data_IF_135339663077
#
_entry.id   IF_135339663077
#
_cell.length_a   1.000
_cell.length_b   1.000
_cell.length_c   1.000
_cell.angle_alpha   90.00
_cell.angle_beta   90.00
_cell.angle_gamma   90.00
#
_symmetry.space_group_name_H-M   'P 1'
#
loop_
_entity.id
_entity.type
_entity.pdbx_description
1 polymer ?
#
# COMPACT_ATOMS: atom_id res chain seq x y z
N UNK A 1 13.44 26.83 -9.71
CA UNK A 1 12.73 27.00 -9.04
C UNK A 1 12.98 25.53 -8.81
N UNK A 2 12.62 25.26 -7.30
CA UNK A 2 12.72 23.66 -6.71
C UNK A 2 11.20 23.34 -6.74
N UNK A 3 11.22 22.29 -7.36
CA UNK A 3 9.27 21.42 -7.20
C UNK A 3 9.68 20.40 -6.35
N UNK A 4 9.19 20.21 -5.54
CA UNK A 4 9.14 19.77 -4.00
C UNK A 4 7.77 18.34 -4.29
N UNK A 5 8.36 17.45 -4.82
CA UNK A 5 7.14 16.35 -5.42
C UNK A 5 6.97 15.78 -3.98
N UNK A 6 5.56 15.47 -3.16
CA UNK A 6 5.03 14.59 -2.23
C UNK A 6 4.33 13.82 -2.86
N UNK A 7 4.82 12.54 -2.63
CA UNK A 7 3.63 11.33 -3.14
C UNK A 7 3.20 10.74 -1.86
N UNK A 8 2.40 10.68 -2.11
CA UNK A 8 1.24 9.59 -0.87
C UNK A 8 1.16 8.50 -1.23
N UNK A 9 1.90 7.53 -0.73
CA UNK A 9 2.22 5.91 -0.80
C UNK A 9 0.81 4.89 -0.80
N UNK A 10 0.24 5.48 0.36
CA UNK A 10 -1.03 4.80 0.88
C UNK A 10 -2.14 5.32 0.02
N UNK A 11 -2.05 6.33 -0.30
CA UNK A 11 -3.67 6.64 -1.55
C UNK A 11 -3.29 6.26 -2.60
N UNK A 12 -1.67 6.14 -3.45
CA UNK A 12 -1.48 5.46 -4.89
C UNK A 12 -2.29 3.61 -4.14
N UNK A 13 -1.72 3.02 -3.08
CA UNK A 13 -1.80 2.05 -3.21
C UNK A 13 -3.54 1.72 -3.05
N UNK A 14 -4.31 2.32 -2.65
CA UNK A 14 -5.97 2.78 -2.59
C UNK A 14 -6.26 2.65 -3.74
N UNK A 15 -5.65 3.72 -4.62
CA UNK A 15 -5.96 3.85 -5.91
C UNK A 15 -5.97 3.20 -6.95
N UNK A 16 -4.36 2.20 -6.70
CA UNK A 16 -4.55 1.18 -7.39
C UNK A 16 -5.44 -0.13 -7.41
N UNK A 17 -5.38 -0.41 -5.83
CA UNK A 17 -6.59 -1.32 -5.88
C UNK A 17 -7.88 -1.14 -6.28
N UNK A 18 -8.45 0.31 -6.49
CA UNK A 18 -9.83 0.81 -6.82
C UNK A 18 -9.80 0.45 -8.22
N UNK A 19 -8.44 0.73 -8.92
CA UNK A 19 -8.72 0.44 -10.61
C UNK A 19 -9.05 -0.92 -10.57
N UNK A 20 -7.80 -1.93 -9.98
CA UNK A 20 -7.92 -3.38 -10.32
C UNK A 20 -9.81 -4.02 -9.57
N UNK A 21 -10.17 -3.28 -8.96
CA UNK A 21 -11.68 -3.99 -8.72
C UNK A 21 -12.30 -3.52 -9.49
N UNK A 22 -12.65 -2.52 -10.10
CA UNK A 22 -13.25 -1.51 -11.50
C UNK A 22 -12.85 -2.32 -12.45
N UNK A 23 -12.07 -2.90 -12.49
CA UNK A 23 -11.72 -3.48 -13.82
C UNK A 23 -12.25 -4.77 -13.63
N UNK A 24 -12.15 -5.43 -12.70
CA UNK A 24 -13.06 -6.69 -12.48
C UNK A 24 -14.69 -6.33 -12.27
N UNK A 25 -14.93 -5.95 -11.98
CA UNK A 25 -16.62 -5.15 -11.79
C UNK A 25 -16.83 -5.03 -12.87
N UNK A 26 -16.34 -4.21 -14.39
CA UNK A 26 -16.52 -3.93 -15.66
C UNK A 26 -16.63 -5.46 -16.26
N UNK A 27 -15.39 -6.00 -15.87
CA UNK A 27 -15.49 -8.00 -16.86
C UNK A 27 -16.89 -8.31 -16.44
N UNK A 28 -17.28 -8.47 -14.92
CA UNK A 28 -18.53 -9.43 -14.03
C UNK A 28 -19.38 -8.47 -15.52
N UNK A 29 -19.57 -7.58 -15.46
CA UNK A 29 -20.78 -6.54 -16.19
C UNK A 29 -20.83 -7.55 -17.57
N UNK A 30 -19.58 -7.00 -17.90
CA UNK A 30 -19.48 -7.42 -19.89
C UNK A 30 -20.19 -9.09 -20.07
N UNK A 31 -19.60 -10.18 -18.90
CA UNK A 31 -19.60 -11.42 -18.85
C UNK A 31 -21.49 -11.81 -18.76
N UNK A 32 -22.13 -10.79 -18.04
CA UNK A 32 -23.38 -11.06 -17.59
C UNK A 32 -24.32 -10.46 -18.78
N UNK A 33 -23.86 -9.37 -19.34
CA UNK A 33 -24.11 -9.01 -20.54
C UNK A 33 -24.38 -10.03 -21.81
N UNK A 34 -23.10 -10.07 -21.99
CA UNK A 34 -22.60 -11.43 -22.96
C UNK A 34 -24.20 -12.84 -22.84
N UNK A 35 -24.00 -12.87 -21.60
CA UNK A 35 -25.00 -14.36 -21.26
C UNK A 35 -26.56 -13.74 -21.34
N UNK A 36 -26.99 -12.58 -21.30
CA UNK A 36 -27.92 -11.83 -21.69
C UNK A 36 -28.52 -11.66 -22.73
N UNK A 37 -27.44 -11.32 -23.93
CA UNK A 37 -27.69 -11.11 -25.56
C UNK A 37 -27.97 -12.50 -25.78
N UNK A 38 -26.80 -13.63 -25.26
CA UNK A 38 -26.91 -14.84 -25.94
C UNK A 38 -28.27 -15.54 -25.72
N UNK A 39 -28.62 -15.49 -24.67
CA UNK A 39 -30.19 -15.86 -24.50
C UNK A 39 -30.94 -15.34 -25.15
N UNK A 40 -30.46 -14.13 -25.36
CA UNK A 40 -31.93 -13.35 -26.48
C UNK A 40 -31.75 -14.08 -27.68
N UNK A 41 -30.51 -14.12 -28.22
CA UNK A 41 -30.50 -14.53 -29.48
C UNK A 41 -30.92 -16.44 -29.56
N UNK A 42 -30.65 -16.62 -28.52
CA UNK A 42 -31.59 -18.04 -28.76
C UNK A 42 -32.97 -18.44 -28.89
N UNK A 43 -33.49 -17.04 -28.37
CA UNK A 43 -35.24 -16.92 -27.66
C UNK A 43 -35.98 -16.61 -28.87
N UNK A 44 -37.38 -16.38 -28.80
CA UNK A 44 -38.39 -16.20 -29.86
C UNK A 44 -38.04 -14.18 -30.22
N UNK A 45 -36.84 -13.62 -30.31
CA UNK A 45 -36.29 -12.78 -30.52
C UNK A 45 -35.86 -11.92 -31.80
N UNK A 46 -36.66 -12.41 -33.13
CA UNK A 46 -36.05 -11.87 -34.20
C UNK A 46 -36.59 -10.94 -34.81
N UNK A 47 -36.14 -10.34 -35.91
CA UNK A 47 -36.31 -9.39 -36.68
C UNK A 47 -35.37 -8.50 -36.68
N UNK A 48 -35.92 -6.87 -37.25
CA UNK A 48 -34.75 -6.05 -37.91
C UNK A 48 -34.61 -5.29 -36.76
N UNK A 49 -35.30 -5.07 -35.83
CA UNK A 49 -34.77 -4.42 -33.96
C UNK A 49 -33.99 -5.46 -33.80
N UNK A 50 -34.28 -6.49 -33.70
CA UNK A 50 -33.11 -7.44 -32.92
C UNK A 50 -31.41 -7.41 -33.70
N UNK A 51 -31.76 -7.37 -34.92
CA UNK A 51 -30.48 -7.40 -35.65
C UNK A 51 -29.84 -6.33 -35.34
N UNK A 52 -30.69 -5.07 -35.87
CA UNK A 52 -30.03 -4.00 -34.95
C UNK A 52 -29.39 -3.62 -33.50
N UNK A 53 -30.36 -3.86 -32.91
CA UNK A 53 -30.04 -4.02 -31.75
C UNK A 53 -28.15 -5.02 -31.29
N UNK A 54 -28.27 -6.76 -32.12
CA UNK A 54 -26.90 -7.20 -31.72
C UNK A 54 -25.88 -6.63 -32.48
N UNK A 55 -25.96 -6.08 -34.17
CA UNK A 55 -25.52 -5.25 -34.10
C UNK A 55 -24.05 -4.18 -33.74
N UNK A 56 -25.61 -3.15 -32.84
CA UNK A 56 -25.18 -2.22 -32.34
C UNK A 56 -24.14 -2.45 -30.80
N UNK A 57 -24.46 -3.67 -30.16
CA UNK A 57 -23.51 -4.36 -28.96
C UNK A 57 -22.40 -5.02 -29.59
N UNK A 58 -22.27 -5.80 -30.58
CA UNK A 58 -21.61 -6.46 -30.98
C UNK A 58 -20.24 -5.08 -31.45
N UNK A 59 -20.49 -4.14 -32.70
CA UNK A 59 -19.33 -3.45 -33.08
C UNK A 59 -19.52 -2.43 -32.19
N UNK A 60 -19.84 -1.64 -31.45
CA UNK A 60 -19.98 -0.43 -30.58
C UNK A 60 -19.78 -0.46 -29.08
N UNK A 61 -20.92 -1.35 -28.33
CA UNK A 61 -21.12 -1.58 -27.00
C UNK A 61 -20.20 -2.02 -26.14
N UNK A 62 -19.90 -3.10 -26.94
CA UNK A 62 -18.99 -4.73 -25.84
C UNK A 62 -17.53 -3.95 -26.66
N UNK A 63 -17.12 -3.43 -27.45
CA UNK A 63 -15.64 -2.93 -27.47
C UNK A 63 -15.70 -1.61 -26.79
N UNK A 64 -16.51 -0.89 -26.77
CA UNK A 64 -16.19 0.28 -25.91
C UNK A 64 -15.95 -0.28 -24.37
N UNK A 65 -17.06 -1.45 -23.84
CA UNK A 65 -16.90 -1.60 -22.40
C UNK A 65 -15.33 -2.25 -22.09
N UNK A 66 -15.36 -3.32 -23.27
CA UNK A 66 -13.76 -3.51 -23.16
C UNK A 66 -12.55 -2.62 -23.08
N UNK A 67 -12.42 -1.98 -23.95
CA UNK A 67 -11.93 -0.65 -24.02
C UNK A 67 -11.80 0.26 -22.16
N UNK A 68 -12.71 0.25 -21.48
CA UNK A 68 -12.97 0.62 -20.57
C UNK A 68 -12.37 0.33 -19.38
N UNK A 69 -12.46 -1.58 -19.49
CA UNK A 69 -11.65 -2.64 -18.59
C UNK A 69 -10.17 -2.25 -18.63
N UNK A 70 -9.70 -2.51 -20.12
CA UNK A 70 -8.44 -2.16 -20.62
C UNK A 70 -7.58 -1.20 -19.80
N UNK A 71 -8.31 0.08 -19.73
CA UNK A 71 -7.67 1.54 -19.14
C UNK A 71 -8.12 1.55 -17.54
N UNK A 72 -9.01 0.89 -17.20
CA UNK A 72 -8.68 0.64 -15.30
C UNK A 72 -7.74 -0.03 -15.28
N UNK A 73 -7.50 -1.57 -15.95
CA UNK A 73 -6.11 -2.41 -15.80
C UNK A 73 -5.22 -1.38 -16.00
N UNK A 74 -4.78 -0.79 -17.10
CA UNK A 74 -4.03 0.03 -17.31
C UNK A 74 -3.39 1.06 -16.21
N UNK A 75 -4.31 1.75 -15.73
CA UNK A 75 -4.59 2.93 -14.91
C UNK A 75 -3.99 2.37 -13.30
N UNK A 76 -4.46 1.19 -13.00
CA UNK A 76 -3.81 0.09 -11.89
C UNK A 76 -2.75 0.20 -11.66
N UNK A 77 -1.97 -0.54 -13.02
CA UNK A 77 -0.44 -0.98 -13.39
C UNK A 77 0.26 0.26 -13.47
N UNK A 78 0.12 1.65 -14.30
CA UNK A 78 1.06 2.76 -14.25
C UNK A 78 1.16 3.64 -12.47
N UNK A 79 0.24 3.08 -11.96
CA UNK A 79 -0.19 3.38 -10.43
C UNK A 79 1.25 2.91 -9.63
N UNK A 80 1.44 1.65 -9.80
CA UNK A 80 2.20 0.93 -9.20
C UNK A 80 3.62 1.19 -9.90
N UNK A 81 3.60 1.07 -11.28
CA UNK A 81 4.86 1.36 -11.57
C UNK A 81 5.54 2.98 -11.25
N UNK A 82 4.96 4.14 -11.48
CA UNK A 82 4.96 5.49 -10.10
C UNK A 82 5.37 5.15 -8.88
N UNK A 83 4.57 4.40 -8.11
CA UNK A 83 4.99 4.44 -6.86
C UNK A 83 6.37 3.67 -6.83
N UNK A 84 6.58 2.43 -7.81
CA UNK A 84 8.15 2.15 -8.00
C UNK A 84 9.15 3.36 -7.99
N UNK A 85 9.00 3.35 -9.45
CA UNK A 85 9.84 4.81 -9.55
C UNK A 85 10.42 5.51 -8.48
N UNK A 86 8.92 6.30 -7.74
CA UNK A 86 9.72 6.81 -6.58
C UNK A 86 10.44 6.63 -5.27
N UNK A 87 10.06 5.26 -4.80
CA UNK A 87 10.84 4.60 -4.11
C UNK A 87 12.03 4.51 -4.10
N UNK A 88 12.56 3.77 -5.54
CA UNK A 88 13.67 3.72 -6.07
C UNK A 88 14.59 4.97 -5.70
N UNK A 89 14.15 6.36 -6.21
CA UNK A 89 14.63 7.35 -6.39
C UNK A 89 14.47 7.91 -4.88
N UNK A 90 14.25 7.91 -3.77
CA UNK A 90 14.24 7.64 -2.66
C UNK A 90 15.41 6.94 -2.18
N UNK A 91 15.00 5.65 -2.20
CA UNK A 91 16.50 4.88 -1.55
C UNK A 91 17.66 5.42 -2.30
N UNK A 92 17.65 5.38 -3.69
CA UNK A 92 19.31 6.03 -4.47
C UNK A 92 19.76 7.18 -3.73
N UNK A 93 18.39 8.27 -3.70
CA UNK A 93 18.95 9.46 -2.67
C UNK A 93 19.12 9.50 -1.36
N UNK A 94 18.90 8.47 -0.45
CA UNK A 94 19.26 8.10 0.57
C UNK A 94 20.37 7.57 0.69
N UNK A 95 20.83 6.52 -0.19
CA UNK A 95 21.88 5.76 0.04
C UNK A 95 23.08 6.82 -0.28
N UNK A 96 23.01 7.54 -1.58
CA UNK A 96 23.97 8.64 -1.56
C UNK A 96 24.28 9.65 -0.93
N UNK A 97 22.99 9.85 -0.05
CA UNK A 97 23.40 10.77 1.39
C UNK A 97 24.09 10.03 2.49
N UNK A 98 23.53 8.86 2.66
CA UNK A 98 24.31 8.09 3.96
C UNK A 98 25.40 7.75 3.41
N UNK A 99 26.06 7.38 2.32
CA UNK A 99 27.37 7.46 1.58
C UNK A 99 28.38 8.55 1.69
N UNK A 100 27.34 9.98 1.53
CA UNK A 100 28.36 10.83 1.76
C UNK A 100 28.55 11.59 3.30
N UNK A 101 27.54 10.99 3.70
CA UNK A 101 27.80 11.28 5.40
C UNK A 101 28.65 10.68 5.80
N UNK A 102 29.03 8.84 5.46
CA UNK A 102 29.77 8.31 6.06
C UNK A 102 31.38 8.59 5.75
N UNK A 103 31.16 9.13 4.28
CA UNK A 103 32.75 9.73 3.68
C UNK A 103 33.00 11.07 4.24
N UNK A 104 32.59 11.58 4.86
CA UNK A 104 32.81 12.92 5.76
C UNK A 104 33.27 12.43 7.14
N UNK A 105 33.32 11.17 7.74
CA UNK A 105 34.08 10.80 8.68
C UNK A 105 33.15 10.76 9.76
N UNK A 106 33.75 10.66 11.26
CA UNK A 106 33.11 10.45 12.49
C UNK A 106 32.97 11.87 12.83
N UNK A 107 34.19 12.97 12.12
CA UNK A 107 34.16 14.01 13.03
C UNK A 107 33.13 14.98 12.36
N UNK A 108 32.90 14.86 10.76
CA UNK A 108 32.31 16.03 10.14
C UNK A 108 30.60 15.44 10.12
N UNK A 109 30.34 14.08 10.24
CA UNK A 109 29.19 13.79 10.67
C UNK A 109 29.01 14.23 12.08
N UNK A 110 29.32 14.19 13.34
CA UNK A 110 29.27 15.01 14.56
C UNK A 110 29.11 16.45 14.20
N UNK A 111 29.59 17.32 13.45
CA UNK A 111 29.52 18.52 13.35
C UNK A 111 28.62 18.95 12.43
N UNK A 112 27.93 18.01 11.49
CA UNK A 112 26.60 17.84 10.77
C UNK A 112 25.16 17.82 11.45
N UNK A 113 25.49 16.75 12.56
CA UNK A 113 24.43 16.46 13.63
C UNK A 113 24.53 17.61 14.74
N UNK A 114 25.69 18.72 14.62
CA UNK A 114 25.56 19.34 15.84
C UNK A 114 25.09 20.39 14.82
N UNK A 115 25.14 21.14 13.41
CA UNK A 115 24.59 21.97 12.76
C UNK A 115 23.31 21.56 12.57
N UNK A 116 22.75 20.70 11.64
CA UNK A 116 20.94 20.37 11.96
C UNK A 116 20.60 20.21 13.71
N UNK A 117 21.04 19.97 14.63
CA UNK A 117 21.09 19.90 15.76
C UNK A 117 20.34 21.59 16.34
N UNK A 118 21.31 22.27 15.90
CA UNK A 118 21.37 23.82 15.62
C UNK A 118 20.34 24.86 14.66
N UNK A 119 20.03 23.99 13.65
CA UNK A 119 19.31 24.40 12.40
C UNK A 119 17.72 23.95 12.79
N UNK A 120 17.00 22.44 13.19
CA UNK A 120 16.31 22.18 13.69
C UNK A 120 15.73 22.08 15.50
N UNK A 121 16.77 23.35 16.14
CA UNK A 121 16.59 22.92 18.11
C UNK A 121 16.38 24.62 17.87
N UNK A 122 16.07 25.59 16.87
CA UNK A 122 15.89 26.95 16.96
C UNK A 122 14.52 27.12 16.83
N UNK A 123 13.65 26.52 16.57
CA UNK A 123 12.03 26.89 16.72
C UNK A 123 11.84 26.01 18.44
N UNK A 124 12.53 25.17 19.06
CA UNK A 124 12.02 24.11 19.95
C UNK A 124 12.50 24.70 21.62
N UNK A 125 12.86 25.88 21.60
CA UNK A 125 12.95 26.28 22.67
C UNK A 125 13.99 25.88 24.40
N UNK A 126 14.75 27.28 23.97
CA UNK A 126 15.26 27.37 25.76
C UNK A 126 15.04 26.05 26.62
N UNK A 127 16.46 24.97 26.94
CA UNK A 127 16.46 24.09 27.81
C UNK A 127 17.96 23.22 28.07
N UNK A 128 18.74 24.28 27.49
CA UNK A 128 20.57 23.74 28.48
C UNK A 128 21.43 24.56 29.31
N UNK A 129 20.40 24.21 30.30
CA UNK A 129 21.25 24.70 31.36
C UNK A 129 22.51 22.92 31.30
N UNK A 130 23.49 22.66 31.48
CA UNK A 130 24.46 23.33 32.38
C UNK A 130 24.83 22.56 33.69
N UNK A 131 25.26 21.41 33.62
CA UNK A 131 25.79 20.46 35.07
C UNK A 131 25.64 18.92 34.37
N UNK A 132 27.02 18.28 34.76
CA UNK A 132 28.11 18.61 35.77
C UNK A 132 28.92 17.33 35.80
N UNK A 133 30.01 17.02 36.12
CA UNK A 133 30.69 15.87 36.10
C UNK A 133 30.66 15.38 37.66
N UNK A 134 30.57 14.15 37.69
CA UNK A 134 30.88 13.57 39.35
C UNK A 134 30.06 12.36 39.44
N UNK A 135 30.10 11.26 39.79
CA UNK A 135 31.38 10.88 40.96
C UNK A 135 30.92 9.44 41.48
N UNK A 136 31.71 8.78 41.29
CA UNK A 136 31.31 7.07 41.71
C UNK A 136 30.87 6.58 42.87
N UNK A 137 30.72 5.23 42.51
CA UNK A 137 29.87 4.21 43.73
C UNK A 137 29.25 3.43 43.30
N UNK A 138 30.12 1.98 44.28
CA UNK A 138 29.97 1.34 43.74
C UNK A 138 28.88 0.14 44.70
N UNK A 139 28.43 -0.82 44.42
CA UNK A 139 26.83 -1.76 45.03
C UNK A 139 25.96 -1.87 44.78
N UNK A 140 25.02 -2.86 44.33
CA UNK A 140 25.02 -4.14 44.66
C UNK A 140 24.02 -4.55 45.26
N UNK A 141 23.53 -5.76 44.59
CA UNK A 141 22.24 -7.02 45.04
C UNK A 141 20.87 -6.68 44.64
N UNK A 142 19.70 -7.46 43.73
CA UNK A 142 18.57 -7.78 44.91
C UNK A 142 17.73 -6.95 43.78
N UNK A 143 16.94 -7.33 42.92
CA UNK A 143 15.83 -8.41 43.24
C UNK A 143 14.36 -8.27 43.51
N UNK A 144 13.27 -8.39 42.44
CA UNK A 144 12.11 -8.80 42.32
C UNK A 144 11.01 -8.10 42.25
N UNK A 145 10.09 -7.96 41.64
CA UNK A 145 8.54 -7.22 41.21
C UNK A 145 8.00 -7.34 40.44
N UNK A 146 7.71 -8.08 39.55
CA UNK A 146 5.77 -7.82 39.42
C UNK A 146 5.21 -7.17 38.29
N UNK A 147 4.47 -7.69 37.58
CA UNK A 147 3.74 -6.16 36.81
C UNK A 147 2.99 -7.29 35.56
N UNK A 148 2.60 -8.50 35.34
CA UNK A 148 1.14 -7.91 34.83
C UNK A 148 0.69 -8.63 33.42
N UNK A 149 0.17 -9.91 33.55
CA UNK A 149 -0.04 -10.23 32.07
C UNK A 149 -1.89 -10.30 32.47
N UNK A 150 -2.72 -9.84 31.82
CA UNK A 150 -4.19 -10.19 31.45
C UNK A 150 -4.31 -11.24 30.51
N UNK A 151 -5.87 -12.22 31.21
CA UNK A 151 -6.56 -13.79 30.84
C UNK A 151 -6.93 -13.11 29.01
N UNK A 152 -6.99 -14.25 28.47
CA UNK A 152 -8.29 -14.92 27.90
C UNK A 152 -8.00 -16.10 27.55
N UNK A 153 -9.01 -17.27 28.02
CA UNK A 153 -9.89 -17.99 27.59
C UNK A 153 -9.56 -17.99 25.75
N UNK A 154 -10.28 -19.41 25.87
CA UNK A 154 -10.76 -20.55 26.02
C UNK A 154 -11.14 -21.39 24.68
N UNK A 155 -11.23 -22.36 24.59
CA UNK A 155 -11.89 -23.38 23.70
C UNK A 155 -10.85 -24.24 23.58
N UNK A 156 -11.25 -25.61 22.62
CA UNK A 156 -12.16 -26.59 23.79
C UNK A 156 -12.81 -27.04 22.30
N UNK A 157 -12.10 -28.47 21.08
CA UNK A 157 -12.83 -28.61 20.37
C UNK A 157 -11.67 -30.12 20.31
N UNK A 158 -11.84 -31.18 20.43
CA UNK A 158 -13.38 -32.25 20.05
C UNK A 158 -13.14 -33.17 19.47
N UNK A 159 -11.88 -34.00 19.22
CA UNK A 159 -11.95 -34.72 17.90
C UNK A 159 -12.39 -36.33 18.49
N UNK A 160 -13.60 -36.63 17.54
CA UNK A 160 -14.50 -37.90 18.17
C UNK A 160 -15.32 -38.25 17.40
N UNK A 161 -15.25 -39.65 16.58
CA UNK A 161 -15.75 -40.55 15.44
C UNK A 161 -15.09 -40.56 14.44
N UNK A 162 -14.83 -41.94 13.56
CA UNK A 162 -15.15 -43.22 14.13
C UNK A 162 -16.32 -43.76 13.11
N UNK A 163 -15.78 -44.88 12.30
CA UNK A 163 -16.70 -46.30 12.16
C UNK A 163 -17.03 -45.87 10.62
N UNK A 164 -17.07 -47.02 9.84
CA UNK A 164 -18.03 -47.53 9.19
C UNK A 164 -17.70 -47.23 7.57
N UNK A 165 -17.91 -48.18 6.72
CA UNK A 165 -18.40 -49.49 6.27
C UNK A 165 -18.88 -49.59 4.96
N UNK A 166 -18.73 -50.58 4.31
CA UNK A 166 -19.79 -50.84 3.06
C UNK A 166 -18.83 -51.15 1.68
#
# INVERSE_FOLDING_TARGET
MIIIIRVDYDQMDKASKGFAKESENVKRTIDNLKGIIETLQDGDWIGEGADAFYREMESLVMPALKRLMDAMAMAGRVTVEIKGIFKETEEDTSGVFSQLLASIGDAGAADFRRAGAIAMGEIGGRGAAAGGVGGGGAGGGGGGSEGESPASGGGGGGSGGGAGGG
#
